data_IF_303945367638
#
_entry.id   IF_303945367638
#
_cell.length_a   1.000
_cell.length_b   1.000
_cell.length_c   1.000
_cell.angle_alpha   90.00
_cell.angle_beta   90.00
_cell.angle_gamma   90.00
#
_symmetry.space_group_name_H-M   'P 1'
#
loop_
_entity.id
_entity.type
_entity.pdbx_description
1 polymer ?
#
# COMPACT_ATOMS: atom_id res chain seq x y z
N UNK A 1 -8.23 0.52 -13.12
CA UNK A 1 -8.15 1.93 -12.15
C UNK A 1 -9.47 0.80 -11.33
N UNK A 2 -9.10 0.94 -9.90
CA UNK A 2 -10.12 1.27 -8.75
C UNK A 2 -10.33 2.56 -8.26
N UNK A 3 -11.45 2.96 -8.16
CA UNK A 3 -12.18 3.57 -7.68
C UNK A 3 -12.95 3.90 -5.44
N UNK A 4 -12.47 4.23 -4.89
CA UNK A 4 -12.53 3.82 -3.53
C UNK A 4 -14.43 4.58 -2.87
N UNK A 5 -14.65 4.17 -2.06
CA UNK A 5 -16.22 4.84 -1.71
C UNK A 5 -16.43 5.78 -1.86
N UNK A 6 -17.38 6.64 -1.97
CA UNK A 6 -17.84 8.45 -2.60
C UNK A 6 -16.47 9.02 -3.25
N UNK A 7 -15.96 8.19 -4.20
CA UNK A 7 -14.72 8.83 -5.19
C UNK A 7 -13.71 9.68 -4.56
N UNK A 8 -13.55 9.06 -3.28
CA UNK A 8 -12.24 9.87 -1.87
C UNK A 8 -11.26 9.44 -2.14
N UNK A 9 -10.36 8.38 -2.72
CA UNK A 9 -9.62 8.01 -3.79
C UNK A 9 -9.62 6.88 -5.20
N UNK A 10 -8.80 7.08 -5.61
CA UNK A 10 -8.40 6.24 -6.88
C UNK A 10 -7.07 5.73 -6.70
N UNK A 11 -7.21 4.11 -6.84
CA UNK A 11 -5.77 3.21 -7.10
C UNK A 11 -5.56 3.16 -8.37
N UNK A 12 -4.49 3.96 -9.23
CA UNK A 12 -4.20 3.53 -10.58
C UNK A 12 -2.95 2.56 -10.84
N UNK A 13 -3.33 2.22 -11.55
CA UNK A 13 -1.68 1.00 -12.25
C UNK A 13 -1.65 1.66 -13.28
N UNK A 14 0.03 2.17 -13.28
CA UNK A 14 0.15 2.97 -14.58
C UNK A 14 1.12 1.75 -15.02
N UNK A 15 1.73 0.54 -15.12
CA UNK A 15 2.66 -0.43 -15.28
C UNK A 15 2.33 -1.59 -14.95
N UNK A 16 2.04 -2.94 -15.88
CA UNK A 16 1.59 -3.97 -14.74
C UNK A 16 2.32 -5.00 -16.55
N UNK A 17 3.20 -5.78 -16.25
CA UNK A 17 3.65 -6.99 -17.15
C UNK A 17 2.68 -8.44 -16.93
N UNK A 18 1.69 -8.40 -16.70
CA UNK A 18 0.57 -9.43 -16.55
C UNK A 18 0.84 -10.55 -15.52
N UNK A 19 2.20 -9.94 -14.83
CA UNK A 19 1.99 -10.75 -13.63
C UNK A 19 2.40 -9.99 -12.30
N UNK A 20 3.00 -8.71 -12.37
CA UNK A 20 3.89 -7.99 -11.70
C UNK A 20 3.50 -6.51 -11.60
N UNK A 21 3.05 -5.62 -11.01
CA UNK A 21 2.45 -4.30 -10.96
C UNK A 21 3.81 -3.51 -10.49
N UNK A 22 4.35 -3.00 -11.99
CA UNK A 22 5.45 -2.27 -11.73
C UNK A 22 5.32 -1.19 -11.39
N UNK A 23 4.47 -0.24 -11.44
CA UNK A 23 4.15 1.37 -11.47
C UNK A 23 2.72 1.49 -10.72
N UNK A 24 2.83 2.17 -9.43
CA UNK A 24 1.38 2.16 -9.33
C UNK A 24 1.11 3.47 -8.03
N UNK A 25 -0.40 4.54 -8.38
CA UNK A 25 -0.42 5.42 -7.69
C UNK A 25 -1.65 5.49 -6.60
N UNK A 26 -1.67 6.51 -6.05
CA UNK A 26 -3.09 6.64 -5.58
C UNK A 26 -2.98 8.29 -5.80
N UNK A 27 -4.84 8.60 -5.97
CA UNK A 27 -5.05 9.62 -6.77
C UNK A 27 -5.97 10.05 -5.79
N UNK A 28 -6.44 11.40 -4.98
CA UNK A 28 -7.31 12.11 -4.17
C UNK A 28 -7.63 13.23 -5.02
N UNK A 29 -8.60 13.47 -4.77
CA UNK A 29 -9.07 14.94 -5.26
C UNK A 29 -8.11 16.18 -4.82
N UNK A 30 -7.51 15.88 -4.37
CA UNK A 30 -6.36 17.20 -3.90
C UNK A 30 -5.16 16.89 -4.31
N UNK A 31 -4.32 15.66 -4.04
CA UNK A 31 -3.20 15.12 -4.98
C UNK A 31 -3.40 13.73 -5.28
N UNK A 32 -1.73 13.68 -5.98
CA UNK A 32 -1.48 12.18 -6.30
C UNK A 32 -0.04 11.92 -5.51
N UNK A 33 0.03 10.68 -5.17
CA UNK A 33 1.28 10.36 -4.98
C UNK A 33 2.39 9.75 -6.06
N UNK A 34 3.65 9.69 -5.38
CA UNK A 34 4.29 9.54 -6.42
C UNK A 34 4.35 8.35 -6.66
N UNK A 35 5.43 7.29 -7.22
CA UNK A 35 4.83 6.13 -7.61
C UNK A 35 5.36 4.94 -6.13
N UNK A 36 4.32 4.28 -6.15
CA UNK A 36 4.32 2.98 -4.96
C UNK A 36 4.98 1.75 -4.92
N UNK A 37 5.11 1.70 -6.60
CA UNK A 37 5.84 0.46 -6.68
C UNK A 37 7.14 -0.33 -6.52
N UNK A 38 7.69 1.28 -6.56
CA UNK A 38 9.32 1.23 -5.98
C UNK A 38 9.89 0.74 -4.80
N UNK A 39 8.68 1.36 -3.74
CA UNK A 39 8.88 0.54 -2.70
C UNK A 39 8.45 -1.13 -2.39
N UNK A 40 7.71 -1.76 -3.21
CA UNK A 40 7.33 -2.87 -3.08
C UNK A 40 6.63 -3.74 -4.67
N UNK A 41 7.82 -3.42 -4.87
CA UNK A 41 7.75 -4.79 -6.59
C UNK A 41 6.94 -5.73 -5.77
N UNK A 42 5.53 -6.24 -6.41
CA UNK A 42 4.96 -7.25 -6.15
C UNK A 42 3.95 -7.88 -6.90
N UNK A 43 3.15 -8.57 -6.76
CA UNK A 43 2.14 -9.42 -7.00
C UNK A 43 0.47 -8.42 -6.46
N UNK A 44 1.06 -8.42 -5.00
CA UNK A 44 -0.43 -7.52 -4.33
C UNK A 44 -0.04 -6.12 -4.30
N UNK A 45 -1.04 -5.30 -4.28
CA UNK A 45 -1.24 -3.67 -3.85
C UNK A 45 -1.79 -3.82 -2.11
N UNK A 46 -0.76 -3.60 -1.23
CA UNK A 46 -1.64 -3.30 0.19
C UNK A 46 -1.46 -1.68 0.44
N UNK A 47 -2.23 -1.00 0.97
CA UNK A 47 -2.34 0.43 1.58
C UNK A 47 -2.96 0.73 2.60
N UNK A 48 -2.52 1.39 3.50
CA UNK A 48 -3.68 2.03 4.53
C UNK A 48 -3.79 3.64 4.32
N UNK A 49 -4.48 4.29 3.79
CA UNK A 49 -4.84 5.14 4.01
C UNK A 49 -5.59 6.41 5.33
N UNK A 50 -4.87 7.67 5.42
CA UNK A 50 -5.30 8.08 6.70
C UNK A 50 -4.47 8.48 7.75
N UNK A 51 -3.10 8.24 7.58
CA UNK A 51 -2.27 8.42 8.70
C UNK A 51 -2.32 9.42 10.00
N UNK A 52 -2.86 10.73 9.08
CA UNK A 52 -3.37 11.89 10.34
C UNK A 52 -4.48 11.52 10.98
N UNK A 53 -5.22 10.62 10.82
CA UNK A 53 -6.48 10.01 11.02
C UNK A 53 -6.64 9.38 12.29
N UNK A 54 -6.73 9.73 13.90
CA UNK A 54 -5.98 8.93 14.83
C UNK A 54 -6.94 7.64 15.11
N UNK A 55 -7.96 7.52 14.53
CA UNK A 55 -8.60 6.11 14.41
C UNK A 55 -7.70 5.00 13.85
N UNK A 56 -7.50 5.43 12.16
CA UNK A 56 -6.81 4.31 11.18
C UNK A 56 -5.32 4.62 12.37
N UNK A 57 -4.83 5.28 12.99
CA UNK A 57 -3.26 5.43 13.26
C UNK A 57 -3.56 3.96 14.79
N UNK A 58 -4.54 4.29 15.43
CA UNK A 58 -4.84 3.36 16.55
C UNK A 58 -5.32 1.67 15.76
N UNK A 59 -5.73 1.72 14.70
CA UNK A 59 -6.09 0.30 14.08
C UNK A 59 -4.56 -0.46 13.97
N UNK A 60 -4.20 0.61 13.21
CA UNK A 60 -2.63 -0.23 12.04
C UNK A 60 -1.61 -0.22 13.48
N UNK A 61 -1.51 0.35 14.44
CA UNK A 61 -0.44 0.12 15.84
C UNK A 61 -0.29 -0.71 16.16
N UNK A 62 -1.81 -1.60 16.35
CA UNK A 62 -2.49 -3.13 16.70
C UNK A 62 -1.83 -4.29 15.75
N UNK A 63 -2.38 -3.97 14.61
CA UNK A 63 -1.65 -4.80 13.29
C UNK A 63 0.21 -4.90 12.71
N UNK A 64 0.55 -3.60 13.04
CA UNK A 64 2.03 -3.46 12.60
C UNK A 64 2.86 -4.29 13.29
N UNK A 65 2.76 -5.02 14.39
CA UNK A 65 3.90 -6.04 15.07
C UNK A 65 3.68 -7.10 14.88
N UNK A 66 2.74 -7.87 14.25
CA UNK A 66 1.78 -8.79 13.63
C UNK A 66 1.86 -9.23 12.17
N UNK A 67 1.68 -7.57 10.74
CA UNK A 67 2.46 -7.75 9.48
C UNK A 67 4.11 -7.28 10.17
N UNK A 68 4.41 -7.47 10.77
CA UNK A 68 6.37 -7.07 10.42
C UNK A 68 6.84 -8.61 10.98
N UNK A 69 6.10 -9.06 12.20
CA UNK A 69 6.57 -10.61 12.36
C UNK A 69 6.10 -11.70 11.11
N UNK A 70 4.85 -11.26 10.26
CA UNK A 70 4.57 -11.90 9.04
C UNK A 70 5.34 -11.48 8.03
N UNK A 71 5.88 -10.07 7.66
CA UNK A 71 7.27 -10.24 6.57
C UNK A 71 8.49 -10.54 6.93
N UNK A 72 8.79 -10.96 8.37
CA UNK A 72 10.13 -11.31 8.91
C UNK A 72 9.73 -13.22 8.65
N UNK A 73 8.50 -13.71 8.58
CA UNK A 73 8.00 -15.24 8.83
C UNK A 73 8.68 -15.54 7.03
N UNK A 74 10.03 -16.08 6.79
CA UNK A 74 10.66 -17.07 5.44
C UNK A 74 11.63 -15.95 5.45
N UNK A 75 11.77 -14.43 5.95
CA UNK A 75 13.40 -13.89 5.66
C UNK A 75 14.06 -14.22 6.69
N UNK A 76 15.67 -14.71 6.68
CA UNK A 76 16.54 -15.10 7.32
C UNK A 76 17.15 -13.95 7.78
N UNK A 77 16.73 -13.04 8.48
CA UNK A 77 17.09 -11.54 9.02
C UNK A 77 18.63 -11.50 9.70
N UNK A 78 18.71 -12.64 9.84
CA UNK A 78 20.01 -13.00 11.07
C UNK A 78 20.97 -13.29 11.06
N UNK A 79 21.39 -14.14 9.26
CA UNK A 79 21.81 -15.14 8.77
C UNK A 79 23.27 -14.40 8.63
#
# INVERSE_FOLDING_TARGET
>A
MFVGPNNQFKIVIDEFDGKTVKAWHVETAKAKTDNLATRAQGKNIDLVVGKACRSTVHFISRWYGKMYDEHLKGMDVFK
#
